data_IF_007968137909
#
_entry.id   IF_007968137909
#
_cell.length_a   1.000
_cell.length_b   1.000
_cell.length_c   1.000
_cell.angle_alpha   90.00
_cell.angle_beta   90.00
_cell.angle_gamma   90.00
#
_symmetry.space_group_name_H-M   'P 1'
#
loop_
_entity.id
_entity.type
_entity.pdbx_description
1 polymer ?
#
# COMPACT_ATOMS: atom_id res chain seq x y z
N UNK A 1 1.68 3.36 -6.98
CA UNK A 1 1.71 2.91 -8.09
C UNK A 1 -0.31 2.25 -7.71
N UNK A 2 -0.25 0.88 -8.46
CA UNK A 2 -1.33 0.33 -8.21
C UNK A 2 -2.01 -0.22 -7.27
N UNK A 3 -1.11 -0.83 -6.03
CA UNK A 3 -0.86 -1.38 -5.02
C UNK A 3 -1.33 -0.21 -4.09
N UNK A 4 -1.10 1.23 -4.19
CA UNK A 4 -1.66 2.37 -3.57
C UNK A 4 -2.91 2.73 -3.60
N UNK A 5 -3.38 2.69 -4.64
CA UNK A 5 -5.28 2.41 -5.03
C UNK A 5 -5.52 1.52 -4.84
N UNK A 6 -5.02 0.51 -4.40
CA UNK A 6 -5.87 -0.75 -4.16
C UNK A 6 -5.89 -0.59 -2.81
N UNK A 7 -4.75 -0.65 -2.19
CA UNK A 7 -5.13 -0.72 -0.61
C UNK A 7 -5.76 0.84 0.26
N UNK A 8 -5.21 1.48 -0.58
CA UNK A 8 -6.39 2.73 0.07
C UNK A 8 -7.96 2.85 -0.42
N UNK A 9 -8.19 1.99 -1.27
CA UNK A 9 -9.58 1.97 -1.63
C UNK A 9 -10.28 1.26 -1.01
N UNK A 10 -9.49 0.05 -0.34
CA UNK A 10 -10.19 -1.25 0.59
C UNK A 10 -10.61 -0.19 2.07
N UNK A 11 -8.73 0.82 2.23
CA UNK A 11 -8.88 1.62 3.65
C UNK A 11 -10.59 2.50 3.61
N UNK A 12 -10.56 3.26 2.33
CA UNK A 12 -12.00 3.82 2.19
C UNK A 12 -13.42 3.38 2.65
N UNK A 13 -12.77 2.43 1.95
CA UNK A 13 -14.14 1.75 2.15
C UNK A 13 -14.67 1.10 3.63
N UNK A 14 -13.50 0.89 4.38
CA UNK A 14 -13.51 0.27 5.54
C UNK A 14 -13.83 1.54 6.29
N UNK A 15 -13.37 2.55 6.47
CA UNK A 15 -13.89 4.61 7.32
C UNK A 15 -14.87 4.26 6.46
N UNK A 16 -15.28 4.84 5.74
CA UNK A 16 -16.85 4.82 5.08
C UNK A 16 -18.09 3.77 5.93
N UNK A 17 -17.37 2.18 5.74
CA UNK A 17 -18.30 1.84 6.79
C UNK A 17 -18.21 1.77 8.05
N UNK A 18 -17.32 2.07 8.85
CA UNK A 18 -17.47 2.01 9.91
C UNK A 18 -18.71 3.48 10.70
N UNK A 19 -19.10 4.36 9.95
CA UNK A 19 -19.57 5.62 10.13
C UNK A 19 -18.86 6.76 11.21
N UNK A 20 -17.55 6.27 11.45
CA UNK A 20 -17.06 7.74 12.06
C UNK A 20 -16.24 8.92 11.49
N UNK A 21 -16.22 8.61 10.53
CA UNK A 21 -15.88 9.93 9.18
C UNK A 21 -16.62 9.34 7.64
N UNK A 22 -17.71 9.43 7.84
CA UNK A 22 -17.93 8.69 6.00
C UNK A 22 -18.00 10.29 5.12
N UNK A 23 -16.98 11.18 5.45
CA UNK A 23 -16.41 11.99 4.57
C UNK A 23 -14.94 11.94 4.65
N UNK A 24 -14.60 11.15 5.12
CA UNK A 24 -12.91 10.77 4.63
C UNK A 24 -12.68 10.21 3.26
N UNK A 25 -11.92 10.83 2.61
CA UNK A 25 -11.66 10.60 1.65
C UNK A 25 -10.53 9.75 1.02
N UNK A 26 -9.93 9.10 1.04
CA UNK A 26 -8.51 8.30 0.69
C UNK A 26 -7.67 9.19 -0.34
N UNK A 27 -6.34 9.53 0.84
CA UNK A 27 -5.29 9.95 -0.45
C UNK A 27 -3.94 8.82 -1.08
N UNK A 28 -4.73 8.57 -2.28
CA UNK A 28 -3.49 7.74 -2.73
C UNK A 28 -2.29 7.77 -2.55
N UNK A 29 -1.59 8.97 -2.70
CA UNK A 29 -0.01 9.39 -2.27
C UNK A 29 0.12 9.64 -0.90
N UNK A 30 -1.27 9.09 0.19
CA UNK A 30 -0.72 9.23 1.22
C UNK A 30 -0.04 8.84 2.30
N UNK A 31 0.63 7.98 1.70
CA UNK A 31 2.10 7.15 2.26
C UNK A 31 3.19 6.96 1.55
N UNK A 32 3.38 7.82 0.32
CA UNK A 32 4.25 8.44 -0.49
C UNK A 32 5.49 8.75 0.03
N UNK A 33 5.79 9.61 1.40
CA UNK A 33 7.13 9.95 1.55
C UNK A 33 7.46 8.73 2.23
N UNK A 34 6.85 8.16 3.31
CA UNK A 34 7.04 6.12 4.04
C UNK A 34 7.76 5.39 3.41
N UNK A 35 7.05 5.63 2.12
CA UNK A 35 7.37 4.13 0.99
C UNK A 35 8.75 4.77 0.52
N UNK A 36 8.79 6.21 0.01
CA UNK A 36 9.87 6.41 -0.28
C UNK A 36 11.36 6.38 0.98
N UNK A 37 10.89 6.76 1.76
CA UNK A 37 12.01 6.47 3.05
C UNK A 37 12.56 4.96 3.62
N UNK A 38 10.98 4.12 2.96
CA UNK A 38 11.33 2.40 3.34
C UNK A 38 12.04 1.99 2.03
N UNK A 39 11.81 2.56 0.99
CA UNK A 39 13.06 2.35 -0.55
C UNK A 39 14.32 2.85 0.05
N UNK A 40 14.99 3.60 0.68
CA UNK A 40 16.38 3.82 0.69
C UNK A 40 17.06 3.27 2.06
N UNK A 41 15.72 3.17 3.22
CA UNK A 41 16.46 1.79 4.33
C UNK A 41 16.46 0.35 4.16
N UNK A 42 15.39 0.33 3.14
CA UNK A 42 15.93 -1.65 3.24
C UNK A 42 16.79 -2.42 1.98
N UNK A 43 16.88 -0.97 0.53
CA UNK A 43 17.82 -0.96 -0.06
C UNK A 43 19.50 -1.69 0.41
N UNK A 44 20.01 -1.01 1.50
CA UNK A 44 20.70 -1.00 2.42
C UNK A 44 20.97 -2.45 3.27
N UNK A 45 19.58 -2.78 3.40
CA UNK A 45 19.84 -3.92 4.40
C UNK A 45 19.41 -4.92 3.70
N UNK A 46 19.14 -5.17 2.01
CA UNK A 46 18.83 -6.26 1.75
C UNK A 46 20.49 -6.63 1.09
N UNK A 47 20.96 -5.08 0.53
CA UNK A 47 22.68 -5.66 0.39
C UNK A 47 23.01 -6.30 1.08
N UNK A 48 23.39 -5.90 2.49
CA UNK A 48 24.18 -6.37 3.50
C UNK A 48 23.43 -7.36 3.72
N UNK A 49 22.11 -7.93 3.72
CA UNK A 49 22.01 -9.45 3.64
C UNK A 49 22.60 -10.14 2.79
N UNK A 50 22.42 -9.77 1.61
CA UNK A 50 23.06 -10.37 0.75
C UNK A 50 24.49 -11.01 0.90
N UNK A 51 25.08 -9.69 0.99
CA UNK A 51 27.01 -10.15 1.04
C UNK A 51 27.37 -10.29 1.92
N UNK A 52 26.42 -10.29 3.43
CA UNK A 52 27.49 -10.81 4.31
C UNK A 52 26.36 -12.37 5.43
N UNK A 53 25.42 -12.37 4.76
CA UNK A 53 24.40 -13.61 5.42
C UNK A 53 24.38 -14.61 4.30
N UNK A 54 24.17 -14.44 3.10
CA UNK A 54 23.64 -15.33 2.17
C UNK A 54 24.62 -15.50 1.43
N UNK A 55 25.70 -14.63 0.95
CA UNK A 55 26.71 -15.04 -0.06
C UNK A 55 27.32 -16.11 0.71
N UNK A 56 28.24 -16.13 1.28
CA UNK A 56 29.03 -16.49 2.54
C UNK A 56 28.56 -18.46 2.87
N UNK A 57 27.17 -18.61 3.11
CA UNK A 57 26.88 -19.52 2.91
C UNK A 57 26.16 -20.25 2.01
N UNK A 58 26.26 -19.76 0.43
CA UNK A 58 26.02 -20.24 -0.53
C UNK A 58 27.54 -21.11 -0.94
N UNK A 59 28.49 -20.13 -0.27
CA UNK A 59 30.02 -20.75 -1.24
C UNK A 59 30.21 -20.32 -2.61
N UNK A 60 31.37 -20.72 -2.82
CA UNK A 60 32.18 -20.77 -4.30
C UNK A 60 31.02 -21.81 -5.30
N UNK A 61 30.93 -20.86 -6.73
CA UNK A 61 30.03 -21.58 -7.66
C UNK A 61 31.15 -23.03 -8.26
N UNK A 62 30.31 -24.22 -7.96
CA UNK A 62 31.45 -25.37 -8.33
C UNK A 62 30.88 -25.88 -9.71
N UNK A 63 29.73 -25.19 -10.03
CA UNK A 63 29.45 -25.86 -11.21
C UNK A 63 28.10 -27.02 -11.44
N UNK A 64 27.59 -27.62 -12.08
CA UNK A 64 27.01 -28.22 -12.41
C UNK A 64 24.74 -28.04 -12.48
N UNK A 65 24.87 -27.33 -12.52
CA UNK A 65 23.82 -26.67 -13.46
C UNK A 65 23.75 -27.26 -14.61
N UNK A 66 22.92 -28.52 -14.91
CA UNK A 66 22.36 -29.23 -16.48
C UNK A 66 20.90 -28.70 -16.09
N UNK A 67 20.47 -27.37 -16.56
CA UNK A 67 19.14 -27.60 -17.03
C UNK A 67 18.65 -28.67 -18.05
N UNK A 68 17.31 -29.23 -17.60
CA UNK A 68 16.73 -30.01 -18.15
C UNK A 68 16.14 -29.32 -19.34
N UNK A 69 16.40 -29.31 -20.26
CA UNK A 69 16.34 -28.47 -21.34
C UNK A 69 17.29 -27.28 -22.18
N UNK A 70 18.44 -27.54 -21.30
CA UNK A 70 19.63 -26.38 -21.84
C UNK A 70 20.04 -27.17 -23.41
N UNK A 71 19.30 -27.69 -24.18
CA UNK A 71 19.45 -27.82 -25.64
C UNK A 71 18.07 -26.89 -26.12
N UNK A 72 17.92 -26.01 -26.65
CA UNK A 72 17.40 -25.09 -27.69
C UNK A 72 15.94 -24.57 -26.92
N UNK A 73 16.01 -24.04 -25.53
CA UNK A 73 14.86 -23.51 -25.18
C UNK A 73 14.88 -21.84 -25.40
N UNK A 74 15.34 -21.43 -26.10
CA UNK A 74 15.34 -20.36 -26.53
C UNK A 74 14.09 -18.97 -26.16
N UNK A 75 14.16 -19.18 -24.54
CA UNK A 75 12.62 -18.63 -23.71
C UNK A 75 13.39 -18.06 -22.66
N UNK A 76 14.83 -18.44 -22.53
CA UNK A 76 15.37 -17.28 -21.07
C UNK A 76 15.22 -16.04 -21.54
N UNK A 77 15.17 -15.27 -21.71
CA UNK A 77 15.45 -13.83 -22.30
C UNK A 77 16.51 -13.46 -21.89
N UNK A 78 17.44 -13.79 -22.21
CA UNK A 78 19.26 -13.21 -22.48
C UNK A 78 18.92 -11.58 -22.70
N UNK A 79 19.06 -10.43 -22.05
CA UNK A 79 18.85 -9.11 -22.63
C UNK A 79 19.84 -8.81 -23.46
N UNK A 80 21.03 -9.72 -24.18
CA UNK A 80 21.91 -9.74 -25.44
C UNK A 80 21.07 -10.12 -26.47
N UNK A 81 20.19 -11.32 -26.39
CA UNK A 81 19.47 -11.95 -27.73
C UNK A 81 18.06 -11.12 -28.22
N UNK A 82 17.70 -10.52 -27.29
CA UNK A 82 17.17 -8.41 -28.05
C UNK A 82 17.88 -7.73 -28.79
N UNK A 83 17.66 -7.68 -29.81
CA UNK A 83 18.07 -6.73 -30.78
C UNK A 83 18.29 -5.68 -29.94
N UNK A 84 19.38 -5.07 -28.90
CA UNK A 84 19.09 -3.41 -28.22
C UNK A 84 18.78 -2.77 -29.09
N UNK A 85 19.47 -2.59 -30.15
CA UNK A 85 18.65 -1.24 -30.69
C UNK A 85 17.50 -1.25 -30.93
N UNK A 86 16.19 -1.99 -31.50
CA UNK A 86 14.79 -2.47 -30.80
C UNK A 86 14.21 -2.22 -29.65
N UNK A 87 15.00 -2.79 -28.93
CA UNK A 87 14.69 -2.66 -27.03
C UNK A 87 15.03 -0.58 -26.74
N UNK A 88 16.30 0.02 -27.25
CA UNK A 88 16.26 0.86 -27.04
C UNK A 88 15.59 2.13 -28.00
N UNK A 89 14.92 1.97 -29.26
CA UNK A 89 13.85 2.67 -30.37
C UNK A 89 12.53 2.45 -29.02
N UNK A 90 11.91 1.66 -28.86
CA UNK A 90 11.01 1.17 -27.66
C UNK A 90 11.08 2.20 -26.73
N UNK A 91 12.24 2.19 -26.03
CA UNK A 91 12.13 2.47 -24.90
C UNK A 91 12.22 4.19 -24.81
N UNK A 92 12.61 4.48 -26.07
CA UNK A 92 12.53 6.21 -26.74
C UNK A 92 11.18 6.65 -26.42
N UNK A 93 10.44 5.63 -27.50
CA UNK A 93 9.02 5.80 -27.95
C UNK A 93 8.10 5.47 -26.17
N UNK A 94 8.47 5.11 -25.28
CA UNK A 94 8.10 4.93 -24.34
C UNK A 94 8.22 6.35 -23.88
N UNK A 95 9.15 6.91 -23.71
CA UNK A 95 9.98 8.16 -23.02
C UNK A 95 8.66 9.34 -23.31
N UNK A 96 9.00 8.86 -24.89
CA UNK A 96 8.32 10.51 -25.53
C UNK A 96 6.89 10.28 -24.73
N UNK A 97 5.98 9.06 -25.10
CA UNK A 97 4.95 9.00 -24.63
C UNK A 97 4.72 9.10 -23.15
N UNK A 98 5.31 9.41 -22.34
CA UNK A 98 5.64 9.31 -21.00
C UNK A 98 5.69 10.82 -20.72
N UNK A 99 6.44 11.40 -21.36
CA UNK A 99 6.54 13.41 -20.82
C UNK A 99 5.27 13.44 -21.65
N UNK A 100 4.52 12.83 -23.07
CA UNK A 100 3.31 13.34 -23.02
C UNK A 100 2.16 13.60 -22.33
N UNK A 101 2.00 12.35 -21.68
CA UNK A 101 1.48 11.91 -20.53
C UNK A 101 1.54 12.91 -19.24
N UNK A 102 3.12 13.08 -18.97
CA UNK A 102 3.50 14.35 -17.86
C UNK A 102 2.77 15.98 -18.04
N UNK A 103 3.57 16.07 -19.76
CA UNK A 103 3.29 16.84 -20.08
C UNK A 103 1.85 17.65 -19.91
N UNK A 104 0.53 16.73 -20.00
CA UNK A 104 -0.82 16.97 -20.33
C UNK A 104 -1.19 16.67 -18.95
N UNK A 105 -0.68 16.12 -17.81
CA UNK A 105 -0.85 16.65 -16.63
C UNK A 105 -1.02 17.73 -15.90
N UNK A 106 0.46 18.29 -16.09
CA UNK A 106 0.74 19.71 -15.99
C UNK A 106 -0.23 20.69 -16.44
N UNK A 107 -0.71 20.64 -18.05
CA UNK A 107 -0.79 21.50 -18.37
C UNK A 107 -2.54 21.72 -17.65
N UNK A 108 -3.12 20.71 -17.69
CA UNK A 108 -4.45 20.42 -16.46
C UNK A 108 -4.78 20.78 -15.04
N UNK A 109 -2.94 21.31 -14.32
CA UNK A 109 -3.20 21.75 -13.31
C UNK A 109 -2.28 22.80 -13.49
N UNK A 110 -1.67 23.78 -14.97
CA UNK A 110 -1.56 24.82 -14.59
C UNK A 110 -2.35 25.78 -15.59
N UNK A 111 -3.01 25.21 -16.53
CA UNK A 111 -3.59 25.75 -17.37
C UNK A 111 -4.80 27.03 -16.75
N UNK A 112 -5.46 27.97 -17.59
CA UNK A 112 -6.56 28.63 -17.10
C UNK A 112 -7.50 27.88 -16.85
N UNK A 113 -8.62 27.79 -15.74
CA UNK A 113 -9.73 27.42 -15.21
C UNK A 113 -9.47 25.83 -15.21
N UNK A 114 -8.91 25.40 -14.88
CA UNK A 114 -8.16 23.70 -14.11
C UNK A 114 -9.02 23.03 -13.53
N UNK A 115 -9.39 21.73 -14.06
CA UNK A 115 -9.82 21.06 -13.79
C UNK A 115 -9.67 20.32 -12.52
N UNK A 116 -8.53 20.02 -12.34
CA UNK A 116 -7.18 19.60 -10.99
C UNK A 116 -7.18 19.93 -9.75
N UNK A 117 -7.39 21.74 -10.03
CA UNK A 117 -7.01 22.28 -8.45
C UNK A 117 -8.77 22.39 -8.11
N UNK A 118 -9.04 22.59 -6.97
CA UNK A 118 -10.55 23.31 -6.51
C UNK A 118 -9.60 24.35 -5.82
N UNK A 119 -9.94 26.05 -6.86
CA UNK A 119 -9.52 27.07 -5.85
C UNK A 119 -10.36 27.71 -5.54
N UNK A 120 -11.64 26.94 -5.10
CA UNK A 120 -12.66 27.62 -3.96
C UNK A 120 -12.51 26.68 -2.60
N UNK A 121 -11.88 25.53 -2.49
CA UNK A 121 -11.69 24.78 -1.89
C UNK A 121 -11.57 25.18 -0.66
N UNK A 122 -10.01 26.23 -0.06
CA UNK A 122 -9.24 26.79 0.76
C UNK A 122 -10.10 28.84 0.90
N UNK A 123 -11.18 28.65 0.50
CA UNK A 123 -11.74 30.34 0.57
C UNK A 123 -13.33 30.11 1.53
N UNK A 124 -13.71 31.03 1.81
CA UNK A 124 -15.06 30.86 2.48
C UNK A 124 -15.84 31.83 1.66
N UNK A 125 -17.08 31.61 2.12
CA UNK A 125 -18.35 32.01 1.33
C UNK A 125 -17.77 33.76 1.43
N UNK A 126 -17.38 34.30 2.19
CA UNK A 126 -17.16 36.06 2.40
C UNK A 126 -15.88 35.95 1.23
N UNK A 127 -14.84 35.36 0.76
CA UNK A 127 -13.90 35.13 -0.03
C UNK A 127 -12.45 35.53 0.57
N UNK A 128 -12.64 35.28 2.10
CA UNK A 128 -11.77 34.92 2.43
C UNK A 128 -10.65 33.31 2.62
N UNK A 129 -9.20 33.72 2.90
CA UNK A 129 -8.93 32.28 2.97
C UNK A 129 -8.78 31.57 3.93
N UNK A 130 -9.19 30.70 4.11
CA UNK A 130 -9.33 29.84 5.43
C UNK A 130 -7.70 29.61 6.26
N UNK A 131 -7.47 29.97 7.33
CA UNK A 131 -6.14 30.15 8.29
C UNK A 131 -5.39 28.79 7.82
N UNK A 132 -6.38 27.63 7.97
CA UNK A 132 -5.61 25.93 8.04
C UNK A 132 -5.90 25.58 7.39
N UNK A 133 -6.42 25.78 5.92
CA UNK A 133 -6.48 24.78 4.94
C UNK A 133 -4.86 24.17 4.03
N UNK A 134 -5.08 23.31 3.72
CA UNK A 134 -3.47 22.55 3.27
C UNK A 134 -3.65 23.20 1.78
N UNK A 135 -2.75 23.14 1.09
CA UNK A 135 -3.01 23.47 -0.03
C UNK A 135 -3.10 21.56 -0.48
N UNK A 136 -2.78 20.72 -0.04
CA UNK A 136 -3.60 19.75 -0.71
C UNK A 136 -4.73 19.13 -0.76
N UNK A 137 -5.81 20.19 0.10
CA UNK A 137 -7.07 20.08 0.26
C UNK A 137 -7.82 21.04 -1.19
N UNK A 138 -6.97 21.97 -1.79
CA UNK A 138 -7.24 22.23 -3.01
C UNK A 138 -6.72 21.20 -4.39
N UNK A 139 -5.69 20.64 -4.31
CA UNK A 139 -5.11 19.82 -4.95
C UNK A 139 -6.02 18.16 -4.74
N UNK A 140 -7.06 17.76 -4.37
CA UNK A 140 -7.65 17.19 -4.27
C UNK A 140 -8.22 16.32 -5.41
N UNK A 141 -8.41 17.20 -6.47
CA UNK A 141 -8.98 16.18 -7.61
C UNK A 141 -8.24 16.25 -8.80
N UNK A 142 -6.64 16.77 -8.15
CA UNK A 142 -5.70 15.78 -8.40
C UNK A 142 -5.29 14.63 -7.87
N UNK A 143 -5.24 14.13 -6.70
CA UNK A 143 -4.63 13.04 -6.08
C UNK A 143 -5.76 12.28 -6.37
N UNK A 144 -7.48 12.85 -6.82
CA UNK A 144 -8.08 11.39 -7.47
C UNK A 144 -8.09 11.29 -8.71
N UNK A 145 -7.35 12.25 -9.38
CA UNK A 145 -7.08 12.05 -11.19
C UNK A 145 -6.31 10.82 -11.05
N UNK A 146 -5.16 10.82 -10.27
CA UNK A 146 -3.85 9.94 -10.66
C UNK A 146 -4.18 8.53 -10.60
N UNK A 147 -5.03 8.30 -10.62
CA UNK A 147 -5.35 6.23 -10.86
C UNK A 147 -5.43 6.46 -12.60
N UNK A 148 -6.06 7.61 -13.22
CA UNK A 148 -6.10 7.73 -14.21
C UNK A 148 -5.18 8.18 -14.70
N UNK A 149 -4.19 8.96 -14.26
CA UNK A 149 -2.94 9.15 -14.85
C UNK A 149 -1.90 8.66 -15.25
N UNK A 150 -2.05 7.31 -14.35
CA UNK A 150 -1.51 6.22 -14.28
C UNK A 150 -1.67 5.31 -15.21
N UNK A 151 -3.21 4.99 -15.47
CA UNK A 151 -3.79 4.19 -16.35
C UNK A 151 -3.26 4.73 -17.84
N UNK A 152 -3.41 6.06 -18.10
CA UNK A 152 -3.45 6.78 -19.37
C UNK A 152 -1.46 6.50 -19.49
N UNK A 153 -0.41 6.76 -18.31
CA UNK A 153 0.47 7.21 -18.57
C UNK A 153 0.98 5.24 -18.91
N UNK A 154 0.79 4.17 -17.96
CA UNK A 154 1.01 2.95 -18.94
C UNK A 154 0.52 2.15 -20.10
N UNK A 155 -0.80 2.80 -20.50
CA UNK A 155 -1.35 2.26 -21.48
C UNK A 155 -0.20 3.04 -23.00
N UNK A 156 -0.52 4.15 -22.59
CA UNK A 156 0.29 4.86 -23.72
C UNK A 156 1.90 4.72 -23.72
N UNK A 157 2.37 4.31 -22.55
CA UNK A 157 4.20 3.72 -22.83
C UNK A 157 3.89 2.33 -23.02
N UNK A 158 3.27 1.18 -22.57
CA UNK A 158 3.20 -0.13 -23.23
C UNK A 158 2.76 0.01 -24.59
N UNK A 159 1.81 1.12 -24.82
CA UNK A 159 1.60 0.80 -26.46
C UNK A 159 3.04 1.29 -27.11
N UNK A 160 3.10 2.22 -27.04
CA UNK A 160 4.40 3.42 -27.72
C UNK A 160 5.69 2.09 -27.75
N UNK A 161 5.77 1.36 -26.49
CA UNK A 161 6.76 0.50 -26.88
C UNK A 161 6.57 -1.06 -27.76
N UNK A 162 5.84 -1.42 -27.38
CA UNK A 162 4.97 -2.83 -27.96
C UNK A 162 5.44 -2.39 -29.55
N UNK A 163 4.84 -0.90 -30.34
CA UNK A 163 4.79 -0.54 -31.51
C UNK A 163 6.01 -0.29 -32.12
N UNK A 164 7.38 0.04 -31.43
CA UNK A 164 8.09 0.21 -32.01
C UNK A 164 9.17 -0.67 -31.85
N UNK A 165 9.21 -1.70 -31.12
CA UNK A 165 10.09 -3.08 -31.01
C UNK A 165 8.81 -4.42 -32.06
N UNK A 166 7.46 -3.88 -32.33
CA UNK A 166 6.83 -4.92 -33.09
C UNK A 166 6.26 -5.91 -32.16
N UNK A 167 5.86 -5.53 -31.25
CA UNK A 167 5.39 -7.05 -30.63
C UNK A 167 3.24 -6.33 -30.44
N UNK A 168 3.43 -5.33 -30.63
CA UNK A 168 2.25 -5.05 -31.42
C UNK A 168 1.76 -4.12 -32.19
N UNK A 169 1.46 -4.93 -33.45
CA UNK A 169 0.88 -4.81 -34.88
C UNK A 169 -0.10 -3.96 -35.19
N UNK A 170 -1.25 -4.26 -34.49
CA UNK A 170 -2.34 -3.57 -34.46
C UNK A 170 -3.29 -3.51 -33.21
N UNK A 171 -4.60 -2.59 -33.10
CA UNK A 171 -5.10 -2.56 -32.25
C UNK A 171 -5.57 -3.43 -31.62
N UNK A 172 -5.90 -4.69 -32.37
CA UNK A 172 -6.54 -5.91 -31.86
C UNK A 172 -5.67 -6.64 -31.10
N UNK A 173 -4.38 -6.72 -31.15
CA UNK A 173 -3.06 -7.21 -30.56
C UNK A 173 -3.49 -6.48 -29.55
N UNK A 174 -3.42 -5.30 -29.26
CA UNK A 174 -3.68 -4.83 -28.02
C UNK A 174 -4.78 -4.63 -27.34
N UNK A 175 -5.85 -5.02 -27.98
CA UNK A 175 -7.30 -4.81 -26.83
C UNK A 175 -6.88 -6.20 -26.39
N UNK A 176 -6.60 -7.72 -27.52
CA UNK A 176 -6.03 -8.61 -26.79
C UNK A 176 -5.46 -9.12 -25.38
N UNK A 177 -4.37 -8.32 -25.31
CA UNK A 177 -3.65 -8.17 -24.62
C UNK A 177 -4.19 -7.59 -22.96
N UNK A 178 -5.07 -6.48 -23.34
CA UNK A 178 -6.06 -6.04 -22.21
C UNK A 178 -6.57 -6.93 -21.65
N UNK A 179 -7.69 -7.72 -22.48
CA UNK A 179 -8.58 -8.75 -21.88
C UNK A 179 -7.78 -9.91 -21.89
N UNK A 180 -6.49 -10.15 -21.74
CA UNK A 180 -5.86 -10.90 -21.12
C UNK A 180 -5.44 -10.84 -19.97
N UNK A 181 -4.94 -9.77 -19.16
CA UNK A 181 -5.13 -9.11 -18.04
C UNK A 181 -6.21 -9.12 -17.00
N UNK A 182 -7.00 -8.64 -18.21
CA UNK A 182 -8.82 -8.57 -17.19
C UNK A 182 -9.10 -10.28 -16.90
N UNK A 183 -8.43 -11.41 -17.65
CA UNK A 183 -9.02 -12.66 -17.23
C UNK A 183 -8.10 -13.01 -16.37
N UNK A 184 -6.80 -12.19 -15.73
CA UNK A 184 -5.74 -12.79 -14.96
C UNK A 184 -6.78 -12.18 -13.53
N UNK A 185 -7.15 -10.95 -13.44
CA UNK A 185 -7.59 -9.83 -12.76
C UNK A 185 -9.51 -10.35 -12.35
N UNK A 186 -9.33 -12.28 -13.07
CA UNK A 186 -10.90 -12.51 -12.64
C UNK A 186 -11.02 -13.06 -11.22
N UNK A 187 -9.89 -13.57 -10.58
CA UNK A 187 -9.61 -14.15 -8.74
C UNK A 187 -9.81 -13.12 -8.31
N UNK A 188 -9.77 -11.36 -8.63
CA UNK A 188 -9.60 -10.68 -7.34
C UNK A 188 -11.05 -10.34 -7.85
N UNK A 189 -11.91 -10.45 -8.91
CA UNK A 189 -12.93 -9.09 -8.88
C UNK A 189 -14.22 -10.87 -8.00
N UNK A 190 -14.27 -11.77 -8.01
CA UNK A 190 -14.76 -12.90 -7.16
C UNK A 190 -14.51 -12.52 -6.03
N UNK A 191 -13.17 -12.45 -5.20
CA UNK A 191 -12.69 -12.25 -3.40
C UNK A 191 -13.58 -10.76 -3.87
N UNK A 192 -13.34 -9.62 -4.31
CA UNK A 192 -14.10 -8.17 -3.82
C UNK A 192 -15.21 -8.24 -3.70
N UNK A 193 -15.78 -9.23 -4.63
CA UNK A 193 -17.64 -9.30 -4.55
C UNK A 193 -17.46 -9.49 -3.54
N UNK A 194 -17.23 -10.65 -2.70
CA UNK A 194 -17.26 -11.81 -1.64
C UNK A 194 -17.21 -10.94 -0.28
N UNK A 195 -15.59 -10.03 -0.29
CA UNK A 195 -15.31 -8.98 0.80
C UNK A 195 -16.26 -7.66 0.55
N UNK A 196 -16.63 -7.09 -0.51
CA UNK A 196 -17.96 -6.28 -0.15
C UNK A 196 -19.54 -6.45 0.41
N UNK A 197 -19.29 -7.48 0.38
CA UNK A 197 -20.47 -8.44 0.92
C UNK A 197 -20.56 -8.75 2.34
N UNK A 198 -19.31 -9.13 2.71
CA UNK A 198 -18.77 -8.99 4.16
C UNK A 198 -18.50 -7.80 4.87
N UNK A 199 -17.80 -6.68 3.84
CA UNK A 199 -18.08 -5.31 4.53
C UNK A 199 -19.15 -5.02 4.78
N UNK A 200 -20.37 -5.33 3.83
CA UNK A 200 -21.62 -4.23 3.92
C UNK A 200 -22.33 -4.99 5.39
N UNK A 201 -22.57 -6.32 5.29
CA UNK A 201 -22.89 -7.27 6.21
C UNK A 201 -22.38 -7.10 7.80
N UNK A 202 -21.42 -6.60 7.89
CA UNK A 202 -20.28 -6.66 9.18
C UNK A 202 -20.79 -5.45 9.33
N UNK A 203 -20.73 -4.07 8.55
CA UNK A 203 -21.46 -2.90 8.78
C UNK A 203 -22.68 -3.21 9.26
N UNK A 204 -23.83 -3.32 8.58
CA UNK A 204 -25.73 -3.12 9.01
C UNK A 204 -25.86 -3.85 10.21
N UNK A 205 -25.04 -4.96 10.80
CA UNK A 205 -24.72 -5.70 11.66
C UNK A 205 -24.00 -5.15 12.96
N UNK A 206 -23.45 -3.86 12.64
CA UNK A 206 -22.86 -2.94 13.72
C UNK A 206 -21.84 -3.62 14.73
N UNK A 207 -21.76 -4.66 14.40
CA UNK A 207 -20.65 -5.30 14.43
C UNK A 207 -18.74 -5.32 14.48
N UNK A 208 -19.11 -3.98 13.63
CA UNK A 208 -17.78 -2.96 12.99
C UNK A 208 -17.24 -2.31 13.66
N UNK A 209 -18.27 -1.47 14.46
CA UNK A 209 -18.09 -0.32 15.47
C UNK A 209 -17.89 -1.07 16.57
N UNK A 210 -19.04 -2.39 17.15
CA UNK A 210 -18.36 -2.99 18.61
C UNK A 210 -17.05 -3.43 18.63
N UNK A 211 -16.33 -4.14 17.52
CA UNK A 211 -15.34 -4.41 17.46
C UNK A 211 -14.42 -3.89 17.25
N UNK A 212 -14.50 -2.42 16.69
CA UNK A 212 -13.44 -1.32 17.26
C UNK A 212 -13.44 -1.03 18.42
N UNK A 213 -14.96 -0.47 19.03
CA UNK A 213 -14.79 0.28 20.24
C UNK A 213 -14.40 -1.01 21.79
N UNK A 214 -14.30 -1.95 21.15
CA UNK A 214 -13.77 -3.56 22.29
C UNK A 214 -12.21 -3.23 22.11
N UNK A 215 -12.29 -3.42 20.93
CA UNK A 215 -10.74 -3.68 20.67
C UNK A 215 -9.98 -2.34 20.75
N UNK A 216 -10.37 -1.17 20.87
CA UNK A 216 -9.79 0.14 21.28
C UNK A 216 -9.50 0.22 22.61
N UNK A 217 -10.78 -0.41 23.35
CA UNK A 217 -10.70 -0.11 24.64
C UNK A 217 -9.74 -1.15 25.58
N UNK A 218 -9.47 -2.61 24.64
CA UNK A 218 -8.95 -3.52 25.15
C UNK A 218 -6.58 -2.80 25.22
N UNK A 219 -7.29 -2.26 23.90
CA UNK A 219 -5.57 -1.98 23.38
C UNK A 219 -5.21 -0.38 24.68
N UNK A 220 -6.35 0.50 24.75
CA UNK A 220 -5.88 1.52 25.45
C UNK A 220 -5.71 1.11 26.86
N UNK A 221 -6.42 0.01 27.47
CA UNK A 221 -6.10 -0.81 29.08
C UNK A 221 -4.87 -1.12 28.80
N UNK A 222 -3.88 -1.26 28.33
CA UNK A 222 -2.73 -1.31 28.16
C UNK A 222 -1.57 -0.64 28.40
N UNK A 223 -2.18 0.41 28.44
CA UNK A 223 -1.24 1.77 28.22
C UNK A 223 0.03 2.05 27.97
N UNK A 224 -0.27 1.42 27.02
CA UNK A 224 0.97 1.12 25.47
C UNK A 224 0.86 2.57 24.74
N UNK A 225 1.85 3.13 24.50
CA UNK A 225 2.02 4.04 23.49
C UNK A 225 1.54 4.11 21.97
N UNK A 226 0.81 4.89 21.34
CA UNK A 226 0.67 4.30 20.16
C UNK A 226 1.50 4.20 18.87
N UNK A 227 2.87 4.68 19.01
CA UNK A 227 3.98 4.28 18.18
C UNK A 227 4.14 2.82 18.39
N UNK A 228 3.85 2.21 19.29
CA UNK A 228 4.23 0.87 20.01
C UNK A 228 2.84 0.25 19.25
N UNK A 229 1.37 0.27 19.38
CA UNK A 229 0.50 -0.29 19.03
C UNK A 229 0.86 -0.30 17.69
N UNK A 230 1.15 0.74 16.81
CA UNK A 230 1.50 0.39 15.43
C UNK A 230 2.61 -0.17 15.15
N UNK A 231 3.87 -0.22 15.87
CA UNK A 231 4.65 -1.47 15.94
C UNK A 231 4.10 -2.69 15.99
N UNK A 232 3.37 -3.00 16.92
CA UNK A 232 2.58 -4.25 17.20
C UNK A 232 1.52 -4.89 16.05
N UNK A 233 0.97 -3.74 15.48
CA UNK A 233 0.35 -4.18 14.40
C UNK A 233 1.08 -4.62 13.07
N UNK A 234 2.18 -4.24 12.62
CA UNK A 234 3.49 -4.98 12.04
C UNK A 234 3.58 -5.96 12.35
N UNK A 235 3.71 -6.67 13.55
CA UNK A 235 4.54 -8.54 13.88
C UNK A 235 3.12 -8.83 13.99
N UNK A 236 1.65 -8.24 13.93
CA UNK A 236 0.54 -8.82 13.62
C UNK A 236 0.63 -9.68 12.19
N UNK A 237 0.55 -8.20 11.47
CA UNK A 237 0.05 -8.76 9.94
C UNK A 237 1.35 -9.34 9.27
N UNK A 238 2.41 -9.31 10.12
CA UNK A 238 3.65 -10.20 9.20
C UNK A 238 3.22 -11.85 9.72
N UNK A 239 2.71 -11.70 10.91
CA UNK A 239 2.15 -13.16 11.33
C UNK A 239 0.99 -13.44 10.50
N UNK A 240 0.02 -12.68 10.05
CA UNK A 240 -0.99 -13.02 9.44
C UNK A 240 -0.59 -13.74 7.81
N UNK A 241 0.43 -13.12 7.62
CA UNK A 241 0.96 -13.12 6.13
C UNK A 241 1.73 -14.42 5.80
N UNK A 242 1.62 -15.53 6.70
CA UNK A 242 2.47 -16.70 6.75
C UNK A 242 1.24 -17.58 6.48
N UNK A 243 -0.15 -17.28 6.20
CA UNK A 243 -1.01 -18.25 6.35
C UNK A 243 -1.98 -17.26 5.05
N UNK A 244 -1.68 -15.96 4.42
CA UNK A 244 -2.76 -15.55 3.73
C UNK A 244 -1.30 -14.35 2.78
N UNK A 245 -0.90 -15.05 2.03
CA UNK A 245 0.14 -14.90 1.41
C UNK A 245 -0.21 -13.54 -0.03
N UNK A 246 -1.76 -13.44 -0.14
CA UNK A 246 -2.53 -12.28 -0.73
C UNK A 246 -2.59 -10.57 0.10
N UNK A 247 -1.93 -9.71 -0.43
CA UNK A 247 -2.33 -8.67 0.27
C UNK A 247 -3.41 -7.77 0.18
N UNK A 248 -4.02 -8.07 -0.68
CA UNK A 248 -5.29 -7.36 -1.55
C UNK A 248 -6.37 -8.15 -0.40
N UNK A 249 -6.35 -9.86 -0.26
CA UNK A 249 -6.98 -10.78 0.42
C UNK A 249 -7.21 -9.84 1.96
N UNK A 250 -5.87 -10.05 2.21
CA UNK A 250 -5.96 -10.43 3.78
C UNK A 250 -6.18 -8.36 4.52
N UNK A 251 -6.23 -7.77 3.43
CA UNK A 251 -6.32 -6.11 4.03
C UNK A 251 -8.08 -6.23 3.77
N UNK A 252 -8.79 -6.71 2.57
CA UNK A 252 -10.10 -6.95 2.70
C UNK A 252 -10.40 -7.36 3.81
N UNK A 253 -10.27 -8.40 4.28
CA UNK A 253 -10.24 -8.72 5.91
C UNK A 253 -10.33 -7.95 6.67
N UNK A 254 -9.18 -7.52 7.15
CA UNK A 254 -8.40 -6.78 8.00
C UNK A 254 -9.49 -4.98 8.22
N UNK A 255 -8.53 -4.61 7.43
CA UNK A 255 -9.34 -3.15 7.44
C UNK A 255 -10.26 -2.99 7.85
N UNK A 256 -11.68 -3.37 7.84
CA UNK A 256 -12.82 -3.01 8.36
C UNK A 256 -13.04 -3.33 10.11
N UNK A 257 -12.29 -3.94 10.53
CA UNK A 257 -11.74 -4.03 11.96
C UNK A 257 -11.00 -3.42 12.52
N UNK A 258 -9.33 -3.35 11.74
CA UNK A 258 -8.02 -2.58 12.43
C UNK A 258 -8.03 -1.33 12.17
N UNK A 259 -8.75 -0.70 10.75
CA UNK A 259 -8.48 0.42 10.72
C UNK A 259 -9.68 1.67 11.32
N UNK A 260 -10.76 1.25 11.92
CA UNK A 260 -11.70 2.13 12.52
C UNK A 260 -11.64 1.88 13.95
N UNK A 261 -10.74 0.85 14.51
CA UNK A 261 -10.26 0.78 15.86
C UNK A 261 -9.09 1.46 16.18
N UNK A 262 -7.93 1.81 15.11
CA UNK A 262 -7.12 2.78 14.91
C UNK A 262 -7.36 4.72 15.38
N UNK A 263 -8.29 4.54 14.47
CA UNK A 263 -9.06 5.68 14.46
C UNK A 263 -9.39 5.92 15.83
N UNK A 264 -10.12 5.44 16.26
CA UNK A 264 -10.70 5.59 17.66
C UNK A 264 -9.30 5.71 18.77
N UNK A 265 -7.76 5.49 18.80
CA UNK A 265 -7.24 5.59 19.31
C UNK A 265 -6.22 6.99 18.97
N UNK A 266 -6.94 7.10 17.71
CA UNK A 266 -6.14 8.70 17.42
C UNK A 266 -4.70 8.26 15.97
N UNK A 267 -4.70 7.06 15.85
CA UNK A 267 -4.26 6.62 14.66
C UNK A 267 -4.69 7.13 13.01
N UNK A 268 -4.20 7.32 12.27
CA UNK A 268 -4.75 7.89 10.52
C UNK A 268 -4.81 6.49 10.42
N UNK A 269 -6.39 6.69 9.34
CA UNK A 269 -6.43 5.72 7.74
C UNK A 269 -4.89 5.30 7.48
N UNK A 270 -3.84 6.30 6.62
CA UNK A 270 -2.93 5.76 6.08
C UNK A 270 -1.72 5.57 6.94
N UNK A 271 -1.70 5.75 8.28
CA UNK A 271 -0.62 5.11 9.34
C UNK A 271 -1.51 3.77 9.52
N UNK A 272 -2.37 3.27 9.64
CA UNK A 272 -2.78 1.59 9.38
C UNK A 272 -2.58 1.57 8.72
N UNK A 273 -2.59 1.67 7.63
CA UNK A 273 -2.54 1.48 5.83
C UNK A 273 -1.02 1.00 6.17
N UNK A 274 -0.58 2.08 6.15
CA UNK A 274 1.57 2.20 6.18
C UNK A 274 2.43 1.17 7.14
N UNK A 275 1.49 0.61 8.56
CA UNK A 275 1.86 -0.54 8.92
C UNK A 275 1.32 -1.96 8.83
N UNK A 276 0.12 -1.61 7.70
CA UNK A 276 -0.30 -3.17 7.36
C UNK A 276 1.04 -3.40 6.39
N UNK A 277 1.19 -2.26 5.31
CA UNK A 277 2.28 -2.51 4.29
C UNK A 277 3.86 -3.31 4.75
N UNK A 278 4.10 -2.75 5.87
CA UNK A 278 5.55 -2.89 6.55
C UNK A 278 5.40 -4.31 6.92
N UNK A 279 4.15 -5.11 7.61
CA UNK A 279 3.72 -5.92 8.03
C UNK A 279 3.70 -7.27 6.73
N UNK A 280 3.01 -6.92 5.68
CA UNK A 280 2.29 -7.44 4.54
C UNK A 280 3.84 -8.34 3.62
N UNK A 281 4.77 -7.27 3.64
CA UNK A 281 6.16 -6.99 2.56
C UNK A 281 7.08 -7.95 3.22
N UNK A 282 7.02 -7.71 4.45
CA UNK A 282 8.76 -8.48 5.17
C UNK A 282 8.30 -9.90 5.41
N UNK A 283 7.15 -10.20 5.39
CA UNK A 283 7.41 -11.85 5.70
C UNK A 283 6.96 -12.74 4.32
N UNK A 284 6.46 -11.83 3.29
CA UNK A 284 6.17 -12.43 1.63
C UNK A 284 6.89 -13.52 0.97
N UNK A 285 8.03 -12.81 1.55
CA UNK A 285 9.65 -13.93 0.89
C UNK A 285 9.29 -15.27 1.60
N UNK A 286 9.12 -15.66 2.61
CA UNK A 286 9.21 -16.67 3.50
C UNK A 286 7.36 -17.98 3.66
N UNK A 287 6.63 -16.90 3.14
CA UNK A 287 5.47 -18.03 3.15
C UNK A 287 5.74 -18.90 1.88
N UNK A 288 5.39 -20.02 2.25
CA UNK A 288 5.22 -20.58 0.77
C UNK A 288 3.64 -21.07 0.06
N UNK A 289 2.67 -20.25 0.84
CA UNK A 289 1.99 -19.78 0.15
C UNK A 289 2.00 -18.96 -1.14
N UNK A 290 2.50 -18.35 -1.12
CA UNK A 290 2.75 -16.81 -2.22
C UNK A 290 2.71 -17.39 -3.46
N UNK A 291 2.29 -17.25 -4.51
CA UNK A 291 1.57 -18.06 -6.01
C UNK A 291 2.91 -17.67 -6.75
N UNK A 292 3.97 -17.06 -6.63
CA UNK A 292 5.41 -17.02 -6.88
C UNK A 292 6.40 -17.83 -6.44
N UNK A 293 6.22 -18.32 -5.38
CA UNK A 293 7.00 -19.25 -4.83
C UNK A 293 7.31 -20.66 -5.22
N UNK A 294 6.19 -21.53 -6.06
CA UNK A 294 6.82 -22.57 -6.97
C UNK A 294 8.11 -22.06 -7.80
N UNK A 295 7.35 -20.99 -8.61
CA UNK A 295 8.49 -20.56 -9.91
C UNK A 295 9.77 -20.04 -9.19
N UNK A 296 9.92 -19.43 -8.15
CA UNK A 296 10.85 -19.56 -7.62
C UNK A 296 11.85 -20.25 -7.18
N UNK A 297 11.25 -21.48 -6.72
CA UNK A 297 12.38 -23.13 -6.16
C UNK A 297 12.55 -23.25 -7.74
N UNK A 298 11.38 -23.43 -8.70
CA UNK A 298 12.10 -24.11 -9.62
C UNK A 298 13.43 -22.97 -10.67
N UNK A 299 13.61 -21.72 -10.08
CA UNK A 299 14.57 -20.98 -10.50
C UNK A 299 15.64 -21.22 -10.26
N UNK A 300 15.82 -21.48 -8.55
CA UNK A 300 16.48 -21.79 -7.58
C UNK A 300 17.11 -23.44 -8.11
N UNK A 301 16.51 -24.46 -8.57
CA UNK A 301 16.17 -25.68 -8.77
C UNK A 301 17.35 -25.72 -10.31
N UNK A 302 17.08 -24.69 -11.13
CA UNK A 302 18.50 -24.88 -12.12
C UNK A 302 19.35 -24.87 -11.96
N UNK A 303 20.26 -23.91 -10.44
CA UNK A 303 21.53 -23.80 -10.51
C UNK A 303 21.45 -24.46 -9.28
N UNK A 304 20.77 -25.11 -8.02
CA UNK A 304 20.82 -26.66 -7.49
C UNK A 304 19.53 -27.71 -7.24
N UNK A 305 20.01 -28.82 -7.68
CA UNK A 305 18.89 -29.53 -8.37
C UNK A 305 18.15 -30.08 -7.14
N UNK A 306 18.95 -30.40 -5.92
CA UNK A 306 18.61 -30.35 -4.80
C UNK A 306 17.88 -29.38 -3.83
N UNK A 307 17.65 -27.91 -4.48
CA UNK A 307 17.13 -26.65 -3.80
C UNK A 307 15.41 -27.15 -3.56
N UNK A 308 15.23 -27.47 -2.18
CA UNK A 308 14.08 -27.76 -1.39
C UNK A 308 13.16 -26.75 -1.09
N UNK A 309 11.40 -26.96 -0.64
CA UNK A 309 11.18 -25.40 -0.23
C UNK A 309 11.55 -24.90 1.12
N UNK A 310 12.24 -25.72 1.60
CA UNK A 310 12.76 -25.38 3.27
C UNK A 310 13.62 -25.26 2.48
N UNK A 311 15.02 -25.23 2.41
CA UNK A 311 16.24 -25.06 1.84
C UNK A 311 16.08 -22.93 1.22
N UNK A 312 14.72 -22.99 0.62
CA UNK A 312 14.33 -21.66 0.01
C UNK A 312 13.72 -20.49 1.22
N UNK A 313 13.09 -21.04 2.26
CA UNK A 313 12.45 -20.90 3.31
C UNK A 313 13.38 -19.98 4.13
N UNK A 314 14.49 -21.44 4.39
CA UNK A 314 15.93 -20.57 5.42
C UNK A 314 16.79 -19.78 4.64
N UNK A 315 16.97 -19.75 3.43
CA UNK A 315 17.48 -18.84 2.40
C UNK A 315 16.92 -17.62 2.57
N UNK A 316 15.62 -17.30 2.69
CA UNK A 316 14.28 -16.42 3.09
C UNK A 316 15.06 -15.26 4.21
N UNK A 317 14.64 -16.50 5.39
CA UNK A 317 14.57 -15.88 6.67
C UNK A 317 15.19 -15.06 7.28
N UNK A 318 16.66 -14.64 7.11
CA UNK A 318 17.18 -13.89 7.10
C UNK A 318 16.72 -12.48 6.72
N UNK A 319 16.49 -12.32 5.42
CA UNK A 319 15.49 -10.87 4.69
C UNK A 319 14.63 -11.03 5.27
N UNK A 320 13.70 -11.70 5.95
CA UNK A 320 12.35 -11.56 6.17
C UNK A 320 12.81 -10.36 7.68
N UNK A 321 13.43 -11.43 9.08
CA UNK A 321 13.67 -10.62 10.04
C UNK A 321 14.08 -9.80 10.15
N UNK A 322 15.23 -9.31 9.26
CA UNK A 322 15.66 -8.12 9.20
C UNK A 322 15.01 -6.64 8.55
N UNK A 323 14.38 -7.67 7.47
CA UNK A 323 13.31 -6.38 7.08
C UNK A 323 11.86 -6.15 7.83
N UNK A 324 11.48 -7.22 8.61
CA UNK A 324 10.87 -7.12 9.93
C UNK A 324 10.80 -6.03 11.20
N UNK A 325 12.41 -6.23 11.42
CA UNK A 325 13.04 -5.03 12.54
C UNK A 325 13.44 -3.84 12.49
N UNK A 326 13.95 -3.75 11.04
CA UNK A 326 13.95 -2.43 10.58
C UNK A 326 12.61 -1.69 9.72
N UNK A 327 11.99 -2.53 9.24
CA UNK A 327 10.58 -2.05 8.88
C UNK A 327 10.17 -1.89 10.08
N UNK A 328 9.76 -2.49 11.45
CA UNK A 328 8.90 -2.02 12.47
C UNK A 328 9.36 -0.76 13.19
N UNK A 329 10.72 -0.94 13.13
CA UNK A 329 11.78 0.41 13.41
C UNK A 329 11.36 1.62 12.95
N UNK A 330 11.78 1.97 11.83
CA UNK A 330 11.16 2.61 10.77
C UNK A 330 9.64 3.24 11.18
N UNK A 331 8.83 2.57 11.27
CA UNK A 331 7.28 2.71 11.77
C UNK A 331 6.95 3.93 12.74
N UNK A 332 7.55 2.55 13.63
CA UNK A 332 7.56 3.02 14.91
C UNK A 332 8.09 4.47 15.36
N UNK A 333 9.47 4.68 14.65
CA UNK A 333 10.56 6.09 15.08
C UNK A 333 9.52 7.12 14.17
N UNK A 334 8.95 6.54 12.89
CA UNK A 334 8.51 7.93 12.16
C UNK A 334 6.85 8.34 13.25
N UNK A 335 6.04 7.51 13.72
CA UNK A 335 5.06 7.94 14.45
C UNK A 335 5.20 8.64 15.96
N UNK A 336 6.53 8.30 16.22
CA UNK A 336 6.95 8.98 17.53
C UNK A 336 7.80 10.82 17.01
N UNK A 337 8.23 10.86 15.70
CA UNK A 337 8.58 12.03 15.30
C UNK A 337 7.52 12.86 14.69
N UNK A 338 6.45 12.10 14.45
CA UNK A 338 5.21 13.12 13.84
C UNK A 338 4.93 13.43 12.51
N UNK A 339 6.06 12.56 11.83
CA UNK A 339 6.03 13.12 10.44
C UNK A 339 4.68 12.22 9.63
N UNK A 340 4.78 13.26 8.54
CA UNK A 340 3.14 12.90 7.25
C UNK A 340 3.86 12.03 6.66
N UNK A 341 3.16 10.50 6.61
CA UNK A 341 3.12 9.52 5.59
C UNK A 341 3.22 9.84 4.41
N UNK A 342 2.79 11.22 3.94
CA UNK A 342 2.71 11.50 2.69
C UNK A 342 2.26 13.07 2.94
N UNK A 343 1.63 13.48 1.72
CA UNK A 343 0.83 14.75 1.44
C UNK A 343 -0.38 14.88 2.42
N UNK A 344 -0.53 15.73 2.82
CA UNK A 344 -1.68 15.93 3.74
C UNK A 344 -1.83 14.35 4.75
N UNK A 345 -1.16 13.27 4.83
CA UNK A 345 -1.21 12.84 5.73
C UNK A 345 -0.35 12.60 6.67
N UNK A 346 -1.64 13.36 8.01
CA UNK A 346 -0.89 13.06 9.50
C UNK A 346 -0.95 11.48 9.79
N UNK A 347 0.05 11.03 10.45
CA UNK A 347 0.33 10.45 11.33
C UNK A 347 -0.55 10.07 12.52
N UNK A 348 -1.13 11.40 13.24
CA UNK A 348 -2.41 11.19 14.04
C UNK A 348 -3.71 11.55 13.45
N UNK A 349 -4.78 10.72 13.94
CA UNK A 349 -6.31 11.70 13.56
C UNK A 349 -6.89 11.76 14.72
N UNK A 350 -7.76 12.77 14.18
CA UNK A 350 -8.52 13.48 15.50
C UNK A 350 -10.14 13.05 14.70
N UNK A 351 -10.82 12.49 15.68
CA UNK A 351 -12.04 12.38 15.27
C UNK A 351 -12.92 13.29 14.72
N UNK A 352 -13.45 13.23 13.86
CA UNK A 352 -14.47 14.91 13.47
C UNK A 352 -15.54 15.20 14.99
N UNK A 353 -15.76 16.23 15.31
CA UNK A 353 -16.88 16.36 16.40
C UNK A 353 -18.26 15.80 16.07
N UNK A 354 -18.43 15.02 16.66
CA UNK A 354 -20.26 14.71 16.35
C UNK A 354 -20.80 15.69 16.43
N UNK A 355 -21.28 16.32 15.34
CA UNK A 355 -22.29 17.60 15.44
C UNK A 355 -23.45 16.76 15.62
N UNK A 356 -23.94 17.13 16.96
CA UNK A 356 -25.46 16.71 17.43
C UNK A 356 -26.41 17.37 16.35
N UNK A 357 -27.39 16.63 16.06
CA UNK A 357 -28.15 16.75 15.26
C UNK A 357 -28.83 18.16 15.65
N UNK A 358 -29.18 19.38 15.67
CA UNK A 358 -29.71 20.48 15.94
C UNK A 358 -31.16 20.15 16.68
N UNK A 359 -30.79 20.02 18.10
CA UNK A 359 -32.17 19.73 19.10
C UNK A 359 -31.98 18.66 20.03
N UNK A 360 -30.46 18.09 20.65
CA UNK A 360 -30.22 17.29 21.73
C UNK A 360 -29.30 17.75 22.45
N UNK A 361 -29.85 19.50 23.51
CA UNK A 361 -28.41 19.11 24.48
C UNK A 361 -27.96 17.72 24.95
N UNK A 362 -26.49 18.57 24.94
CA UNK A 362 -25.47 17.97 25.21
C UNK A 362 -26.00 17.82 26.67
N UNK A 363 -25.79 16.25 27.68
CA UNK A 363 -25.91 16.01 29.07
C UNK A 363 -24.59 16.92 29.70
N UNK A 364 -24.66 17.68 30.37
CA UNK A 364 -24.02 19.15 31.27
C UNK A 364 -22.60 18.00 31.59
N UNK A 365 -21.49 18.40 31.87
CA UNK A 365 -20.47 17.72 31.99
C UNK A 365 -20.38 18.08 33.57
N UNK A 366 -20.44 16.63 34.42
CA UNK A 366 -19.69 16.78 36.14
C UNK A 366 -18.73 17.43 35.76
N UNK A 367 -18.47 18.20 37.10
CA UNK A 367 -17.71 19.19 37.69
C UNK A 367 -17.04 18.38 38.49
N UNK A 368 -15.52 18.36 37.89
CA UNK A 368 -14.65 17.92 39.03
C UNK A 368 -14.44 18.18 40.51
N UNK A 369 -14.62 17.14 40.86
CA UNK A 369 -14.30 16.68 42.32
C UNK A 369 -12.96 16.67 43.00
N UNK A 370 -12.86 18.44 43.13
CA UNK A 370 -11.52 18.60 44.09
C UNK A 370 -11.85 18.91 45.32
N UNK A 371 -11.55 19.04 46.64
CA UNK A 371 -11.82 19.39 48.05
C UNK A 371 -12.79 18.45 49.03
N UNK A 372 -11.95 16.96 49.27
CA UNK A 372 -12.27 16.66 50.65
C UNK A 372 -11.05 16.98 51.27
N UNK A 373 -11.25 18.75 51.92
CA UNK A 373 -10.50 18.80 52.90
C UNK A 373 -11.12 18.24 54.60
N UNK A 374 -10.60 17.82 55.05
CA UNK A 374 -10.49 16.73 56.43
C UNK A 374 -11.28 18.36 57.43
N UNK A 375 -12.21 17.68 57.94
CA UNK A 375 -11.87 18.39 59.62
C UNK A 375 -12.87 17.01 60.31
N UNK A 376 -11.43 16.62 62.08
CA UNK A 376 -12.18 16.58 63.02
C UNK A 376 -12.21 15.04 63.47
#
# INVERSE_FOLDING_TARGET
GQLDALLFGITEEAVGASMLDPNWTANIAGNWFFISAMTFVFLPIIWFVTDKIIEPRLGPWTGGATAPGAADDDTSPDPSEHDGARASKGLRAAGVAALFVIALWVAMVFGPGTPLINEAACVAEDGTRIADCSIHTELAPLYSSLVAAFFVLFLLTGWAYGRAVGTIRNHRDLVNMMAEAMKDMGYYLVLAFAAAHFVAMFNWSNLGLISAVHGAGAIESTGLPLPIVIGMMVLFTGLLNLFVGSASAKWALLAPILVPMLMLLGISPEGATAAYRVGDSATNIITPLMVYFPLILVFAQRWQPDFGLGSLTAMMLPYSIWLLIFGTALIVGWFYLGIPLGPDAPVTYAMPEMVAPAGMEAPSAVPSSEAVANPR
#
